data_IF_395665182380
#
_entry.id   IF_395665182380
#
_cell.length_a   1.000
_cell.length_b   1.000
_cell.length_c   1.000
_cell.angle_alpha   90.00
_cell.angle_beta   90.00
_cell.angle_gamma   90.00
#
_symmetry.space_group_name_H-M   'P 1'
#
loop_
_entity.id
_entity.type
_entity.pdbx_description
1 polymer ?
#
# COMPACT_ATOMS: atom_id res chain seq x y z
N UNK A 1 24.71 -19.03 29.42
CA UNK A 1 24.50 -19.99 30.60
C UNK A 1 23.12 -20.16 31.69
N UNK A 2 22.63 -18.40 31.79
CA UNK A 2 21.61 -18.88 32.77
C UNK A 2 19.66 -18.65 31.72
N UNK A 3 19.80 -18.44 31.13
CA UNK A 3 18.60 -18.21 30.10
C UNK A 3 18.04 -19.68 29.24
N UNK A 4 19.19 -20.62 28.82
CA UNK A 4 19.15 -22.20 29.10
C UNK A 4 18.61 -23.06 29.80
N UNK A 5 18.14 -22.54 31.10
CA UNK A 5 17.83 -22.70 32.62
C UNK A 5 16.21 -22.77 33.04
N UNK A 6 16.03 -21.76 32.10
CA UNK A 6 14.58 -21.23 32.48
C UNK A 6 13.35 -21.79 31.22
N UNK A 7 13.68 -22.19 30.23
CA UNK A 7 13.29 -23.16 29.63
C UNK A 7 13.07 -24.34 30.10
N UNK A 8 14.10 -25.08 30.08
CA UNK A 8 13.95 -26.66 30.63
C UNK A 8 13.02 -26.71 32.14
N UNK A 9 12.88 -25.69 32.49
CA UNK A 9 12.08 -25.51 33.86
C UNK A 9 11.01 -25.78 33.56
N UNK A 10 10.65 -25.02 32.58
CA UNK A 10 8.66 -25.05 32.15
C UNK A 10 8.72 -26.35 31.30
N UNK A 11 9.35 -26.69 30.05
CA UNK A 11 9.60 -28.07 30.00
C UNK A 11 8.82 -29.06 31.05
N UNK A 12 9.88 -29.12 31.80
CA UNK A 12 9.98 -29.76 33.22
C UNK A 12 8.37 -30.00 33.75
N UNK A 13 8.27 -29.23 34.15
CA UNK A 13 6.72 -28.34 34.57
C UNK A 13 5.37 -28.94 33.84
N UNK A 14 5.58 -28.59 32.37
CA UNK A 14 4.50 -29.13 31.54
C UNK A 14 4.61 -30.78 31.45
N UNK A 15 5.85 -30.95 31.26
CA UNK A 15 5.94 -32.66 31.13
C UNK A 15 5.52 -33.56 32.54
N UNK A 16 5.81 -32.90 33.69
CA UNK A 16 4.87 -33.24 34.65
C UNK A 16 3.68 -33.43 34.84
N UNK A 17 2.71 -31.98 34.40
CA UNK A 17 1.54 -32.53 34.25
C UNK A 17 1.15 -33.02 33.15
N UNK A 18 1.30 -33.18 32.32
CA UNK A 18 1.00 -34.08 31.06
C UNK A 18 1.13 -35.54 31.16
N UNK A 19 2.26 -35.86 32.43
CA UNK A 19 2.30 -37.37 32.60
C UNK A 19 3.53 -37.98 31.20
N UNK A 20 4.29 -37.46 30.80
CA UNK A 20 5.24 -37.41 29.76
C UNK A 20 6.83 -36.86 30.15
N UNK A 21 7.35 -37.50 29.19
CA UNK A 21 8.61 -37.27 29.36
C UNK A 21 9.10 -35.55 28.54
N UNK A 22 10.24 -34.97 29.34
CA UNK A 22 10.17 -33.54 28.02
C UNK A 22 10.35 -33.59 26.98
N UNK A 23 11.33 -34.92 26.33
CA UNK A 23 11.22 -35.32 24.99
C UNK A 23 10.25 -35.02 24.24
N UNK A 24 9.41 -36.13 24.88
CA UNK A 24 7.81 -36.19 24.47
C UNK A 24 6.87 -34.52 24.07
N UNK A 25 7.41 -33.79 25.27
CA UNK A 25 6.69 -32.32 25.06
C UNK A 25 7.42 -31.15 23.67
N UNK A 26 9.22 -32.02 24.15
CA UNK A 26 9.38 -30.93 23.29
C UNK A 26 8.82 -31.36 21.99
N UNK A 27 8.70 -32.84 21.53
CA UNK A 27 8.44 -33.36 20.21
C UNK A 27 6.72 -33.03 19.50
N UNK A 28 6.06 -33.02 20.84
CA UNK A 28 4.42 -32.07 20.48
C UNK A 28 4.69 -30.96 20.32
N UNK A 29 5.39 -30.29 21.15
CA UNK A 29 5.28 -28.63 20.80
C UNK A 29 6.27 -28.19 19.02
N UNK A 30 6.82 -29.34 18.61
CA UNK A 30 7.72 -28.87 17.15
C UNK A 30 7.15 -29.83 16.35
N UNK A 31 5.52 -30.33 16.78
CA UNK A 31 4.98 -31.62 15.38
C UNK A 31 5.62 -32.16 14.97
N UNK A 32 6.75 -32.95 15.47
CA UNK A 32 7.56 -33.93 15.44
C UNK A 32 6.29 -35.55 15.19
N UNK A 33 6.40 -36.11 14.18
CA UNK A 33 6.34 -37.67 14.03
C UNK A 33 6.07 -38.52 15.05
N UNK A 34 5.04 -39.16 15.47
CA UNK A 34 5.16 -40.24 16.40
C UNK A 34 4.19 -39.60 17.94
N UNK A 35 3.86 -38.87 17.72
CA UNK A 35 3.02 -38.34 18.95
C UNK A 35 1.27 -38.34 18.53
N UNK A 36 0.46 -39.09 18.94
CA UNK A 36 -0.82 -39.40 18.45
C UNK A 36 -1.48 -37.60 18.64
N UNK A 37 -2.49 -36.87 18.01
CA UNK A 37 -3.18 -35.74 17.97
C UNK A 37 -3.58 -35.45 19.16
N UNK A 38 -4.39 -36.30 20.14
CA UNK A 38 -4.95 -36.35 21.06
C UNK A 38 -3.59 -35.81 22.21
N UNK A 39 -2.95 -36.03 22.39
CA UNK A 39 -1.92 -36.58 23.36
C UNK A 39 -1.19 -34.92 22.88
N UNK A 40 -1.06 -34.50 21.46
CA UNK A 40 -0.36 -33.06 21.25
C UNK A 40 -0.95 -32.08 21.72
N UNK A 41 -2.55 -32.45 21.43
CA UNK A 41 -3.74 -31.18 21.82
C UNK A 41 -3.62 -31.21 23.59
N UNK A 42 -3.61 -32.20 24.31
CA UNK A 42 -2.95 -32.00 25.73
C UNK A 42 -2.02 -31.26 26.07
N UNK A 43 -0.81 -31.45 25.62
CA UNK A 43 0.30 -31.12 25.70
C UNK A 43 0.06 -29.50 25.43
N UNK A 44 -0.15 -29.24 24.18
CA UNK A 44 -0.32 -27.65 23.63
C UNK A 44 -1.52 -26.63 24.99
N UNK A 45 -2.39 -27.40 24.69
CA UNK A 45 -3.07 -26.62 26.07
C UNK A 45 -2.68 -26.41 27.51
N UNK A 46 -1.80 -27.66 28.04
CA UNK A 46 -0.74 -27.30 28.93
C UNK A 46 -0.01 -26.35 28.81
N UNK A 47 0.54 -26.30 28.36
CA UNK A 47 1.52 -25.51 27.79
C UNK A 47 0.84 -24.03 27.46
N UNK A 48 -0.16 -23.54 26.69
CA UNK A 48 -0.98 -22.28 26.67
C UNK A 48 -1.33 -21.74 28.60
N UNK A 49 -1.74 -23.16 28.80
CA UNK A 49 -2.55 -22.77 30.21
C UNK A 49 -1.10 -21.83 31.26
N UNK A 50 0.19 -22.95 31.16
CA UNK A 50 1.24 -22.63 32.51
C UNK A 50 2.06 -21.38 31.43
N UNK A 51 1.22 -20.29 30.21
CA UNK A 51 1.48 -19.20 29.14
C UNK A 51 3.12 -19.87 28.64
N UNK A 52 3.76 -21.08 28.12
CA UNK A 52 4.65 -21.44 27.57
C UNK A 52 4.55 -21.19 25.35
N UNK A 53 3.09 -21.23 25.44
CA UNK A 53 2.78 -20.93 23.95
C UNK A 53 2.68 -19.63 24.05
N UNK A 54 2.52 -18.85 24.64
CA UNK A 54 2.16 -17.39 24.42
C UNK A 54 3.61 -16.88 24.43
N UNK A 55 4.26 -17.49 24.66
CA UNK A 55 6.19 -16.64 24.53
C UNK A 55 6.47 -17.88 23.15
N UNK A 56 5.91 -18.07 22.17
CA UNK A 56 6.26 -18.49 20.54
C UNK A 56 8.11 -18.35 20.87
N UNK A 57 9.05 -19.26 20.44
CA UNK A 57 10.09 -19.39 20.52
C UNK A 57 10.58 -18.24 20.08
N UNK A 58 11.51 -17.26 20.95
CA UNK A 58 12.39 -16.22 20.65
C UNK A 58 13.51 -17.05 20.33
N UNK A 59 13.85 -17.18 19.13
CA UNK A 59 14.61 -17.46 18.66
C UNK A 59 15.63 -16.36 18.89
N UNK A 60 16.51 -16.43 19.54
CA UNK A 60 17.55 -15.55 19.57
C UNK A 60 17.56 -14.22 18.70
N UNK A 61 17.50 -12.84 19.05
CA UNK A 61 17.39 -12.06 18.31
C UNK A 61 18.21 -12.07 16.90
N UNK A 62 17.94 -12.81 16.28
CA UNK A 62 19.06 -12.20 14.48
C UNK A 62 17.74 -11.62 14.31
N UNK A 63 18.47 -10.31 14.44
CA UNK A 63 18.03 -8.77 13.74
C UNK A 63 17.09 -9.28 12.42
N UNK A 64 15.63 -9.70 12.46
CA UNK A 64 14.58 -9.47 11.51
C UNK A 64 14.72 -8.57 10.84
N UNK A 65 15.53 -8.64 9.22
CA UNK A 65 15.57 -7.03 8.60
C UNK A 65 14.97 -7.56 7.42
N UNK A 66 14.20 -6.43 7.01
CA UNK A 66 13.63 -5.84 6.42
C UNK A 66 14.09 -5.36 4.75
N UNK A 67 13.65 -5.59 3.95
CA UNK A 67 14.75 -4.94 2.58
C UNK A 67 13.18 -4.43 1.95
N UNK A 68 13.17 -3.14 1.39
CA UNK A 68 12.20 -2.05 1.00
C UNK A 68 13.18 -1.83 -0.05
N UNK A 69 12.29 -2.20 -1.39
CA UNK A 69 12.55 -1.24 -3.02
C UNK A 69 11.15 -0.35 -3.05
N UNK A 70 11.80 0.96 -3.42
CA UNK A 70 10.92 2.33 -3.81
C UNK A 70 11.09 2.87 -4.98
N UNK A 71 10.15 2.58 -5.90
CA UNK A 71 10.51 3.17 -7.18
C UNK A 71 11.13 4.59 -6.87
N UNK A 72 12.17 4.53 -7.94
CA UNK A 72 12.99 6.18 -8.17
C UNK A 72 12.58 6.84 -8.82
N UNK A 73 11.97 6.26 -9.95
CA UNK A 73 10.95 7.14 -11.27
C UNK A 73 9.96 8.83 -10.34
N UNK A 74 10.82 8.53 -8.78
CA UNK A 74 9.50 9.90 -8.39
C UNK A 74 10.52 11.13 -8.52
N UNK A 75 11.81 10.73 -8.67
CA UNK A 75 12.54 12.37 -8.99
C UNK A 75 11.67 13.19 -9.69
N UNK A 76 11.14 12.11 -10.74
CA UNK A 76 10.48 12.97 -12.25
C UNK A 76 8.90 13.21 -12.00
N UNK A 77 7.96 12.31 -11.30
CA UNK A 77 6.65 12.35 -11.82
C UNK A 77 5.95 13.06 -10.52
N UNK A 78 6.49 13.69 -9.37
CA UNK A 78 6.11 14.63 -7.98
C UNK A 78 5.22 13.21 -6.80
N UNK A 79 5.21 12.08 -7.45
CA UNK A 79 5.13 11.11 -6.35
C UNK A 79 5.37 10.94 -5.25
N UNK A 80 6.65 11.92 -5.24
CA UNK A 80 7.71 11.76 -3.89
C UNK A 80 7.15 11.79 -2.60
N UNK A 81 6.48 12.80 -2.21
CA UNK A 81 5.75 13.12 -1.06
C UNK A 81 4.84 11.68 -0.48
N UNK A 82 4.02 11.12 -1.28
CA UNK A 82 3.20 9.87 -1.14
C UNK A 82 4.20 8.77 -0.36
N UNK A 83 4.95 8.58 -1.01
CA UNK A 83 5.95 7.32 -0.89
C UNK A 83 6.73 8.13 0.33
N UNK A 84 7.36 9.05 0.11
CA UNK A 84 8.19 9.61 1.97
C UNK A 84 7.19 9.35 2.90
N UNK A 85 5.82 9.44 2.90
CA UNK A 85 4.84 9.61 3.57
C UNK A 85 4.88 7.73 4.31
N UNK A 86 4.58 7.22 3.10
CA UNK A 86 4.68 5.46 3.36
C UNK A 86 5.83 5.15 3.53
N UNK A 87 7.11 5.64 3.42
CA UNK A 87 8.12 5.07 3.87
C UNK A 87 8.44 5.36 5.81
N UNK A 88 8.73 6.64 6.03
CA UNK A 88 8.02 7.30 7.05
C UNK A 88 7.34 6.13 8.29
N UNK A 89 5.97 5.65 7.59
CA UNK A 89 5.13 5.21 8.24
C UNK A 89 6.23 3.29 8.60
N UNK A 90 6.67 3.24 7.58
CA UNK A 90 7.33 1.72 7.55
C UNK A 90 8.27 1.51 8.58
N UNK A 91 9.07 3.08 8.93
CA UNK A 91 10.45 2.86 9.74
C UNK A 91 10.18 2.81 10.80
N UNK A 92 8.31 3.32 11.17
CA UNK A 92 8.26 3.12 12.57
C UNK A 92 7.58 2.03 12.88
N UNK A 93 7.23 1.67 12.08
CA UNK A 93 5.89 0.50 12.12
C UNK A 93 7.16 -0.59 12.20
N UNK A 94 8.21 -0.90 11.55
CA UNK A 94 9.28 -1.94 11.75
C UNK A 94 9.90 -1.84 13.17
N UNK A 95 10.14 -0.65 13.33
CA UNK A 95 10.82 -0.07 14.81
C UNK A 95 9.93 -0.71 15.76
N UNK A 96 8.80 -0.31 15.91
CA UNK A 96 7.75 -0.92 16.98
C UNK A 96 7.74 -2.35 16.81
N UNK A 97 7.61 -3.08 15.98
CA UNK A 97 7.47 -4.55 15.62
C UNK A 97 8.75 -5.37 15.91
N UNK A 98 10.27 -4.66 15.94
CA UNK A 98 11.32 -5.02 16.84
C UNK A 98 12.27 -5.53 15.17
N UNK A 99 12.11 -4.90 13.81
CA UNK A 99 12.48 -4.89 12.80
C UNK A 99 13.67 -3.86 12.10
N UNK A 100 14.60 -4.29 12.03
CA UNK A 100 15.37 -3.30 11.08
C UNK A 100 14.97 -3.25 9.30
N UNK A 101 15.00 -2.09 8.88
CA UNK A 101 14.41 -1.69 7.75
C UNK A 101 15.47 -0.99 6.51
N UNK A 102 16.23 -1.73 6.11
CA UNK A 102 16.82 -1.20 4.65
C UNK A 102 16.15 -0.68 3.26
N UNK A 103 16.14 0.71 3.13
CA UNK A 103 15.51 0.82 1.79
C UNK A 103 16.64 1.16 0.38
N UNK A 104 16.06 1.03 -0.33
CA UNK A 104 16.73 1.11 -1.51
C UNK A 104 15.56 1.79 -2.64
N UNK A 105 16.26 2.73 -3.08
CA UNK A 105 15.47 3.65 -4.36
C UNK A 105 15.59 3.21 -5.59
N UNK A 106 14.73 2.63 -6.41
CA UNK A 106 15.28 1.61 -7.98
C UNK A 106 14.53 2.62 -9.03
N UNK A 107 15.03 1.88 -9.39
CA UNK A 107 14.23 2.59 -11.44
C UNK A 107 13.47 1.44 -11.19
N UNK A 108 12.26 0.84 -11.32
CA UNK A 108 11.48 0.23 -11.88
C UNK A 108 12.14 -1.08 -13.40
N UNK A 109 12.73 0.20 -14.22
CA UNK A 109 13.29 -0.91 -15.63
C UNK A 109 14.28 -1.54 -15.32
N UNK A 110 15.16 -1.42 -13.88
CA UNK A 110 16.36 -1.91 -14.01
C UNK A 110 15.89 -2.92 -12.38
N UNK A 111 14.76 -3.37 -12.01
CA UNK A 111 14.16 -4.55 -11.49
C UNK A 111 14.14 -5.64 -12.36
N UNK A 112 15.45 -6.30 -12.07
CA UNK A 112 14.79 -7.90 -12.33
C UNK A 112 15.26 -9.12 -11.66
N UNK A 113 15.47 -10.42 -11.66
CA UNK A 113 15.93 -11.52 -11.21
C UNK A 113 17.46 -11.46 -10.88
N UNK A 114 18.09 -11.21 -11.65
CA UNK A 114 20.09 -10.72 -11.71
C UNK A 114 19.84 -9.22 -10.29
N UNK A 115 19.45 -8.78 -10.18
CA UNK A 115 19.49 -7.68 -9.04
C UNK A 115 19.10 -7.84 -8.29
N UNK A 116 18.06 -8.41 -8.33
CA UNK A 116 17.59 -9.37 -6.46
C UNK A 116 18.50 -10.04 -6.15
N UNK A 117 19.51 -11.26 -6.91
CA UNK A 117 20.31 -12.53 -6.36
C UNK A 117 21.33 -11.18 -5.83
N UNK A 118 21.99 -10.56 -6.51
CA UNK A 118 23.19 -9.47 -6.55
C UNK A 118 22.96 -8.82 -4.82
N UNK A 119 21.60 -8.77 -4.84
CA UNK A 119 21.44 -7.47 -3.47
C UNK A 119 20.91 -8.56 -2.12
N UNK A 120 20.53 -9.91 -2.27
CA UNK A 120 20.07 -10.55 -1.40
C UNK A 120 21.90 -11.43 -0.93
N UNK A 121 22.96 -11.38 -1.85
CA UNK A 121 24.24 -11.73 -1.44
C UNK A 121 24.88 -10.72 -0.73
N UNK A 122 24.87 -9.77 -1.04
CA UNK A 122 25.47 -8.28 -0.27
C UNK A 122 24.48 -8.35 1.14
N UNK A 123 22.89 -8.64 1.31
CA UNK A 123 22.31 -8.51 2.71
C UNK A 123 21.58 -9.31 2.46
N UNK A 124 21.34 -10.54 3.97
CA UNK A 124 20.42 -10.91 4.21
C UNK A 124 19.14 -10.51 4.74
N UNK A 125 18.21 -10.66 4.10
CA UNK A 125 16.44 -10.17 4.83
C UNK A 125 15.61 -11.09 4.96
N UNK A 126 15.23 -11.01 5.98
CA UNK A 126 13.80 -12.11 6.45
C UNK A 126 12.77 -11.93 5.38
N UNK A 127 12.72 -10.85 4.75
CA UNK A 127 11.58 -10.26 3.50
C UNK A 127 11.51 -8.82 2.64
N UNK A 128 11.47 -8.99 1.82
CA UNK A 128 11.29 -7.88 0.66
C UNK A 128 10.07 -7.09 0.84
N UNK A 129 10.41 -6.28 0.47
CA UNK A 129 8.38 -5.36 0.28
C UNK A 129 8.91 -3.91 -0.90
N UNK A 130 8.04 -4.59 -1.94
CA UNK A 130 7.81 -3.25 -2.65
C UNK A 130 7.01 -2.57 -2.70
N UNK A 131 7.50 -1.16 -2.75
CA UNK A 131 6.53 -0.05 -2.51
C UNK A 131 6.61 0.73 -3.86
N UNK A 132 5.23 0.75 -3.98
CA UNK A 132 4.62 1.40 -5.67
C UNK A 132 5.37 1.02 -6.81
N UNK A 133 5.93 -0.73 -6.59
CA UNK A 133 6.13 -1.23 -7.80
C UNK A 133 4.69 -2.19 -7.93
N UNK A 134 4.86 -2.67 -9.12
CA UNK A 134 4.07 -4.03 -9.75
C UNK A 134 4.76 -4.81 -10.12
N UNK A 135 4.43 -6.21 -9.62
CA UNK A 135 5.95 -7.25 -10.08
C UNK A 135 5.77 -7.47 -11.58
N UNK A 136 6.53 -7.86 -12.03
CA UNK A 136 6.77 -8.43 -13.67
C UNK A 136 6.62 -10.02 -13.02
N UNK A 137 6.21 -10.55 -14.26
CA UNK A 137 6.21 -12.13 -13.85
C UNK A 137 7.28 -12.84 -13.50
N UNK A 138 8.74 -12.10 -14.46
CA UNK A 138 10.01 -12.91 -14.12
C UNK A 138 10.41 -12.51 -12.26
N UNK A 139 10.11 -11.19 -11.89
CA UNK A 139 10.28 -10.80 -10.77
C UNK A 139 9.47 -11.54 -9.64
N UNK A 140 8.49 -11.66 -10.32
CA UNK A 140 7.33 -12.69 -9.52
C UNK A 140 7.58 -14.44 -9.85
N UNK A 141 8.16 -14.98 -10.54
CA UNK A 141 8.80 -16.22 -10.52
C UNK A 141 10.13 -16.62 -9.52
N UNK A 142 10.92 -15.41 -10.06
CA UNK A 142 12.19 -15.39 -8.93
C UNK A 142 11.81 -15.85 -7.51
N UNK A 143 10.61 -14.78 -6.92
CA UNK A 143 10.79 -15.43 -5.35
C UNK A 143 9.68 -16.49 -4.94
N UNK A 144 8.53 -16.50 -5.78
CA UNK A 144 8.14 -18.05 -5.75
C UNK A 144 9.00 -19.20 -5.84
N UNK A 145 9.87 -19.19 -6.48
CA UNK A 145 11.33 -20.14 -6.11
C UNK A 145 12.02 -20.10 -5.63
N UNK A 146 12.06 -18.95 -5.03
CA UNK A 146 13.27 -18.48 -4.05
C UNK A 146 12.78 -18.66 -2.27
N UNK A 147 13.56 -18.55 -1.79
CA UNK A 147 13.46 -18.31 0.24
C UNK A 147 12.87 -16.72 0.42
N UNK A 148 13.17 -16.03 -0.13
CA UNK A 148 12.66 -14.65 0.02
C UNK A 148 11.25 -14.81 0.13
N UNK A 149 10.36 -14.05 1.29
CA UNK A 149 9.05 -13.32 1.12
C UNK A 149 9.31 -12.13 0.77
N UNK A 150 7.28 -12.12 -0.30
CA UNK A 150 7.40 -10.73 -0.19
C UNK A 150 6.04 -10.45 -0.03
N UNK A 151 6.39 -8.68 0.11
CA UNK A 151 4.96 -8.16 0.46
C UNK A 151 5.06 -6.50 -0.82
N UNK A 152 3.70 -6.71 -1.24
CA UNK A 152 3.58 -5.19 -1.97
C UNK A 152 2.76 -4.44 -1.41
N UNK A 153 3.60 -2.93 -0.90
CA UNK A 153 2.65 -1.86 -0.70
C UNK A 153 2.36 -0.65 -1.60
N UNK A 154 1.03 -0.29 -2.00
CA UNK A 154 0.49 0.50 -3.17
C UNK A 154 1.36 -0.05 -4.63
N UNK A 155 0.85 -1.55 -4.48
CA UNK A 155 1.33 -2.47 -5.82
C UNK A 155 0.73 -3.58 -6.05
N UNK A 156 0.65 -4.54 -6.65
CA UNK A 156 -0.33 -5.32 -7.15
C UNK A 156 0.38 -6.58 -7.67
N UNK A 157 -0.12 -7.63 -7.55
CA UNK A 157 -0.14 -9.02 -8.37
C UNK A 157 -1.51 -9.60 -8.58
N UNK A 158 -1.77 -9.77 -10.15
CA UNK A 158 -2.85 -10.38 -10.24
C UNK A 158 -3.16 -11.75 -10.02
N UNK A 159 -2.42 -12.70 -10.34
CA UNK A 159 -2.10 -14.03 -9.86
C UNK A 159 -2.26 -14.33 -8.45
N UNK A 160 -2.23 -13.03 -7.72
CA UNK A 160 -2.69 -13.22 -5.91
C UNK A 160 -1.26 -13.54 -5.42
N UNK A 161 -0.28 -14.04 -5.91
CA UNK A 161 1.13 -14.91 -5.20
C UNK A 161 1.00 -14.32 -3.97
N UNK A 162 0.96 -13.18 -3.78
CA UNK A 162 1.97 -12.49 -2.85
C UNK A 162 1.06 -11.55 -1.63
N UNK A 163 1.42 -11.20 -0.36
CA UNK A 163 0.83 -10.48 0.44
C UNK A 163 0.88 -8.78 -0.20
N UNK A 164 -0.49 -8.33 -0.55
CA UNK A 164 -0.58 -6.91 -1.12
C UNK A 164 -1.42 -6.15 0.59
N UNK A 165 -0.85 -4.68 0.21
CA UNK A 165 -1.44 -3.87 1.16
C UNK A 165 -1.48 -2.37 0.30
N UNK A 166 -2.89 -2.05 -0.11
CA UNK A 166 -2.93 -0.46 -0.75
C UNK A 166 -4.46 0.24 -0.51
N UNK A 167 -4.45 1.76 -0.74
CA UNK A 167 -5.72 2.23 -0.36
C UNK A 167 -6.38 1.73 -1.61
N UNK A 168 -7.82 1.63 -0.89
CA UNK A 168 -9.00 1.00 -1.82
C UNK A 168 -9.10 2.27 -2.89
N UNK A 169 -8.52 1.76 -3.99
CA UNK A 169 -8.33 2.91 -5.00
C UNK A 169 -9.62 3.20 -5.78
N UNK A 170 -10.49 2.07 -5.99
CA UNK A 170 -11.93 2.12 -6.59
C UNK A 170 -12.65 2.71 -6.14
N UNK A 171 -12.99 2.28 -4.57
CA UNK A 171 -14.26 3.27 -4.03
C UNK A 171 -13.48 4.64 -3.93
N UNK A 172 -12.41 4.76 -3.26
CA UNK A 172 -12.26 6.12 -3.06
C UNK A 172 -12.47 6.87 -4.57
N UNK A 173 -11.67 6.43 -5.74
CA UNK A 173 -11.97 7.16 -6.91
C UNK A 173 -14.04 7.79 -7.06
N UNK A 174 -14.39 6.54 -7.03
CA UNK A 174 -16.22 6.31 -7.03
C UNK A 174 -16.22 7.22 -6.09
N UNK A 175 -16.06 7.65 -4.56
CA UNK A 175 -16.87 8.49 -3.97
C UNK A 175 -16.32 10.33 -4.76
N UNK A 176 -15.33 10.53 -5.10
CA UNK A 176 -14.80 11.17 -5.48
C UNK A 176 -15.60 11.68 -6.87
N UNK A 177 -16.00 10.85 -7.78
CA UNK A 177 -16.78 11.39 -8.86
C UNK A 177 -18.30 11.48 -8.29
N UNK A 178 -18.77 10.95 -7.21
CA UNK A 178 -19.84 10.87 -6.42
C UNK A 178 -20.23 12.50 -5.78
N UNK A 179 -19.06 12.42 -5.66
CA UNK A 179 -18.99 14.14 -4.73
C UNK A 179 -19.39 15.01 -5.94
N UNK A 180 -18.68 15.10 -6.68
CA UNK A 180 -18.73 15.64 -8.02
C UNK A 180 -20.21 16.16 -8.51
N UNK A 181 -20.99 14.78 -8.79
CA UNK A 181 -21.90 14.73 -9.24
C UNK A 181 -23.16 15.13 -8.31
N UNK A 182 -23.04 15.22 -7.09
CA UNK A 182 -23.88 15.60 -6.32
C UNK A 182 -23.93 16.57 -6.15
N UNK A 183 -22.29 17.47 -6.28
CA UNK A 183 -22.58 18.97 -6.25
C UNK A 183 -22.79 19.46 -7.73
N UNK A 184 -23.97 18.94 -8.60
CA UNK A 184 -24.70 19.00 -9.68
C UNK A 184 -23.51 18.96 -10.95
N UNK A 185 -22.31 18.98 -11.19
CA UNK A 185 -21.42 18.38 -12.60
C UNK A 185 -21.93 17.40 -13.11
N UNK A 186 -22.01 18.07 -14.20
CA UNK A 186 -21.94 16.66 -15.28
C UNK A 186 -21.49 17.01 -16.37
N UNK A 187 -20.70 17.64 -17.06
CA UNK A 187 -19.47 17.50 -17.86
C UNK A 187 -17.93 17.33 -17.05
N UNK A 188 -17.34 16.59 -17.01
CA UNK A 188 -16.24 16.30 -16.44
C UNK A 188 -14.83 15.69 -17.26
N UNK A 189 -13.58 16.24 -16.24
CA UNK A 189 -12.58 15.88 -17.12
C UNK A 189 -11.59 14.54 -16.18
N UNK A 190 -11.24 13.98 -16.02
CA UNK A 190 -10.21 12.99 -15.51
C UNK A 190 -9.00 12.83 -15.76
N UNK A 191 -8.03 13.84 -15.07
CA UNK A 191 -7.04 13.33 -15.13
C UNK A 191 -5.50 12.66 -14.23
N UNK A 192 -4.93 12.26 -15.27
CA UNK A 192 -3.38 11.20 -14.71
C UNK A 192 -2.62 10.82 -15.29
N UNK A 193 -1.54 10.27 -14.77
CA UNK A 193 -0.14 10.54 -15.18
C UNK A 193 0.28 9.06 -15.65
N UNK A 194 0.23 8.55 -14.64
CA UNK A 194 0.52 7.19 -15.56
C UNK A 194 -0.47 5.93 -15.49
N UNK A 195 -0.02 4.32 -16.20
CA UNK A 195 -0.89 3.45 -16.20
C UNK A 195 -0.47 2.51 -15.30
N UNK A 196 -0.64 2.91 -14.53
CA UNK A 196 -0.56 1.43 -13.10
C UNK A 196 -1.54 0.71 -12.49
N UNK A 197 -1.29 -0.04 -11.75
CA UNK A 197 -2.79 -0.75 -11.31
C UNK A 197 -3.50 -0.07 -10.10
N UNK A 198 -2.67 1.21 -9.78
CA UNK A 198 -3.85 1.90 -8.66
C UNK A 198 -4.43 2.99 -9.15
N UNK A 199 -3.71 3.86 -10.56
CA UNK A 199 -4.51 4.43 -11.25
C UNK A 199 -5.19 3.94 -12.40
N UNK A 200 -5.26 2.60 -12.74
CA UNK A 200 -6.29 1.91 -13.44
C UNK A 200 -8.10 1.55 -12.23
N UNK A 201 -7.57 1.47 -11.10
CA UNK A 201 -8.71 1.20 -10.23
C UNK A 201 -9.17 2.59 -9.77
N UNK A 202 -8.55 3.56 -9.76
CA UNK A 202 -9.11 5.07 -9.88
C UNK A 202 -10.28 5.25 -10.70
N UNK A 203 -9.30 5.22 -11.94
CA UNK A 203 -9.70 5.13 -13.42
C UNK A 203 -11.20 4.73 -13.32
N UNK A 204 -11.66 3.39 -13.13
CA UNK A 204 -12.48 2.14 -13.45
C UNK A 204 -13.32 2.94 -11.85
N UNK A 205 -13.32 3.12 -10.81
CA UNK A 205 -14.00 3.14 -9.56
C UNK A 205 -14.17 4.96 -10.35
N UNK A 206 -13.94 6.29 -10.75
CA UNK A 206 -14.28 7.41 -11.08
C UNK A 206 -15.56 6.91 -12.30
N UNK A 207 -15.29 6.36 -13.31
CA UNK A 207 -15.89 5.84 -14.39
C UNK A 207 -17.41 5.54 -13.83
N UNK A 208 -17.24 4.43 -12.76
CA UNK A 208 -18.54 3.87 -12.12
C UNK A 208 -19.47 4.97 -11.78
N UNK A 209 -18.60 5.77 -10.80
CA UNK A 209 -19.74 6.76 -10.82
C UNK A 209 -20.18 7.84 -11.50
N UNK A 210 -19.55 8.14 -12.63
CA UNK A 210 -19.71 8.73 -13.71
C UNK A 210 -21.46 8.25 -15.14
N UNK A 211 -21.10 6.79 -14.40
CA UNK A 211 -22.55 5.92 -15.69
C UNK A 211 -22.94 5.82 -15.05
N UNK A 212 -23.36 5.93 -13.47
CA UNK A 212 -24.68 6.00 -12.41
C UNK A 212 -25.18 7.23 -13.03
N UNK A 213 -24.98 8.29 -13.19
CA UNK A 213 -25.75 9.40 -13.56
C UNK A 213 -26.01 9.97 -15.11
N UNK A 214 -27.23 10.14 -15.09
CA UNK A 214 -27.43 10.08 -16.92
C UNK A 214 -27.44 11.89 -17.54
N UNK A 215 -27.10 11.63 -18.46
CA UNK A 215 -26.66 12.96 -18.64
C UNK A 215 -25.22 13.39 -18.54
N UNK A 216 -24.12 12.40 -18.07
CA UNK A 216 -22.86 13.06 -17.94
C UNK A 216 -22.14 12.35 -19.00
N UNK A 217 -20.90 13.13 -18.97
CA UNK A 217 -19.63 12.50 -19.59
C UNK A 217 -18.81 13.22 -18.87
N UNK A 218 -17.93 12.55 -19.70
CA UNK A 218 -16.45 12.25 -19.41
C UNK A 218 -15.12 12.36 -19.79
N UNK A 219 -14.19 13.26 -20.09
CA UNK A 219 -12.98 13.33 -21.27
C UNK A 219 -11.86 12.67 -19.97
N UNK A 220 -10.61 12.43 -20.73
CA UNK A 220 -9.53 12.06 -19.74
C UNK A 220 -8.49 12.59 -20.50
N UNK A 221 -7.47 13.05 -19.87
CA UNK A 221 -6.18 14.00 -20.00
C UNK A 221 -5.05 12.58 -19.49
N UNK A 222 -4.38 12.41 -20.25
CA UNK A 222 -3.29 11.73 -19.78
C UNK A 222 -1.78 12.69 -19.60
N UNK A 223 -1.13 12.96 -18.05
CA UNK A 223 -0.04 13.62 -18.22
C UNK A 223 0.93 12.70 -18.21
N UNK A 224 2.28 12.90 -19.74
CA UNK A 224 3.37 11.93 -19.65
C UNK A 224 4.28 12.39 -18.94
N UNK A 225 5.24 11.54 -18.07
CA UNK A 225 5.96 12.32 -17.86
C UNK A 225 7.37 13.32 -17.21
N UNK A 226 6.29 14.02 -16.55
CA UNK A 226 5.63 15.52 -15.96
C UNK A 226 5.94 16.52 -17.05
N UNK A 227 5.79 16.73 -18.25
CA UNK A 227 5.32 17.09 -19.56
C UNK A 227 4.22 17.48 -19.70
N UNK A 228 3.70 18.57 -19.15
CA UNK A 228 2.24 18.65 -18.95
C UNK A 228 1.28 19.34 -20.57
N UNK A 229 1.93 18.72 -21.68
CA UNK A 229 1.49 19.51 -23.06
C UNK A 229 -0.15 19.59 -23.24
N UNK A 230 -0.61 18.05 -22.63
CA UNK A 230 -1.93 17.82 -23.39
C UNK A 230 -2.73 18.38 -21.80
N UNK A 231 -2.21 18.02 -20.86
CA UNK A 231 -3.22 19.12 -19.90
C UNK A 231 -3.67 20.79 -20.81
N UNK A 232 -2.16 21.23 -20.49
CA UNK A 232 -2.08 22.76 -21.14
C UNK A 232 -2.90 22.75 -22.30
N UNK A 233 -2.96 21.87 -23.09
CA UNK A 233 -3.97 21.94 -24.62
C UNK A 233 -5.65 21.76 -24.23
N UNK A 234 -5.29 20.92 -23.55
CA UNK A 234 -6.99 20.87 -23.08
C UNK A 234 -7.57 21.95 -21.85
N UNK A 235 -6.58 22.93 -21.32
CA UNK A 235 -7.25 23.92 -20.78
C UNK A 235 -7.53 25.04 -21.76
N UNK A 236 -5.93 25.17 -22.43
CA UNK A 236 -6.43 26.13 -23.72
C UNK A 236 -7.95 25.46 -24.36
N UNK A 237 -8.04 24.62 -25.01
CA UNK A 237 -9.39 24.05 -25.68
C UNK A 237 -10.86 24.64 -24.60
N UNK A 238 -10.61 24.41 -23.62
CA UNK A 238 -11.15 25.12 -22.47
C UNK A 238 -11.93 26.37 -22.39
N UNK A 239 -10.37 27.35 -22.39
CA UNK A 239 -10.94 28.68 -22.60
C UNK A 239 -11.27 29.06 -23.83
N UNK A 240 -11.06 28.48 -24.92
CA UNK A 240 -11.44 28.59 -26.33
C UNK A 240 -13.00 28.23 -26.46
N UNK A 241 -13.89 27.38 -24.99
CA UNK A 241 -15.31 27.57 -25.48
C UNK A 241 -15.31 25.99 -26.41
N UNK A 242 -13.83 25.27 -27.18
CA UNK A 242 -13.97 24.30 -27.71
C UNK A 242 -14.07 22.80 -26.36
N UNK A 243 -14.26 22.50 -25.19
CA UNK A 243 -14.16 21.43 -24.01
C UNK A 243 -14.90 22.48 -23.16
N UNK A 244 -16.52 21.36 -22.16
CA UNK A 244 -17.38 22.49 -21.48
C UNK A 244 -17.21 21.58 -20.23
N UNK A 245 -16.31 20.81 -19.65
CA UNK A 245 -16.47 20.14 -18.86
C UNK A 245 -15.89 21.30 -17.42
N UNK A 246 -16.88 20.86 -16.42
CA UNK A 246 -16.80 22.36 -14.88
C UNK A 246 -16.20 21.58 -14.01
N UNK A 247 -15.88 20.35 -13.78
CA UNK A 247 -15.29 19.61 -12.81
C UNK A 247 -14.17 18.74 -13.30
N UNK A 248 -12.94 18.31 -12.26
CA UNK A 248 -11.90 17.64 -12.76
C UNK A 248 -12.02 16.63 -11.64
N UNK A 249 -11.46 15.64 -11.58
CA UNK A 249 -11.20 14.39 -11.14
C UNK A 249 -9.65 13.95 -11.75
N UNK A 250 -8.41 14.86 -10.41
CA UNK A 250 -7.02 14.22 -10.80
C UNK A 250 -6.46 13.22 -9.94
N UNK A 251 -6.23 11.85 -10.85
CA UNK A 251 -5.65 10.81 -10.22
C UNK A 251 -5.02 11.17 -8.82
N UNK A 252 -4.09 12.15 -8.87
CA UNK A 252 -3.38 12.07 -7.55
C UNK A 252 -3.40 13.70 -7.06
N UNK A 253 -3.02 14.20 -5.93
CA UNK A 253 -2.91 15.78 -6.08
C UNK A 253 -2.22 16.15 -6.54
N UNK A 254 -0.25 15.76 -7.01
CA UNK A 254 0.44 16.74 -8.04
C UNK A 254 -0.48 16.95 -9.22
N UNK A 255 -1.13 15.93 -10.05
CA UNK A 255 -1.82 16.42 -11.35
C UNK A 255 -2.87 17.99 -10.48
N UNK A 256 -3.49 17.89 -9.56
CA UNK A 256 -4.32 18.85 -9.16
C UNK A 256 -3.55 19.61 -9.06
N UNK A 257 -2.82 20.20 -8.35
CA UNK A 257 -1.61 21.08 -8.17
C UNK A 257 -1.08 21.85 -9.44
N UNK A 258 -0.66 20.98 -10.53
CA UNK A 258 -0.33 21.36 -12.16
C UNK A 258 -1.89 21.90 -12.77
N UNK A 259 -2.87 21.23 -12.25
CA UNK A 259 -4.24 21.58 -13.26
C UNK A 259 -4.03 23.19 -12.44
N UNK A 260 -4.15 23.18 -11.67
CA UNK A 260 -5.01 24.39 -10.66
C UNK A 260 -3.61 25.67 -11.16
N UNK A 261 -2.50 25.03 -10.92
CA UNK A 261 -1.54 26.46 -11.20
C UNK A 261 -2.12 26.85 -13.30
N UNK A 262 -2.38 25.91 -13.91
CA UNK A 262 -2.81 25.77 -15.21
C UNK A 262 -3.66 26.55 -15.68
N UNK A 263 -4.86 26.52 -14.50
CA UNK A 263 -6.09 27.09 -15.03
C UNK A 263 -6.06 28.90 -14.62
N UNK A 264 -5.49 29.17 -13.17
CA UNK A 264 -4.83 30.11 -12.76
C UNK A 264 -3.96 31.09 -13.66
N UNK A 265 -3.01 30.36 -14.18
CA UNK A 265 -2.03 30.99 -15.48
C UNK A 265 -3.27 31.55 -16.86
N UNK A 266 -4.22 30.54 -16.53
CA UNK A 266 -5.26 30.82 -18.02
C UNK A 266 -6.64 31.69 -17.93
N UNK A 267 -6.22 32.37 -16.52
CA UNK A 267 -7.45 32.67 -15.95
C UNK A 267 -8.86 32.57 -15.41
N UNK A 268 -8.44 31.22 -15.41
CA UNK A 268 -10.05 30.46 -14.69
C UNK A 268 -9.97 30.10 -13.71
N UNK A 269 -11.07 30.31 -12.68
CA UNK A 269 -11.00 30.00 -11.31
C UNK A 269 -11.60 28.64 -10.52
N UNK A 270 -10.94 28.67 -9.57
CA UNK A 270 -10.99 27.45 -8.57
C UNK A 270 -12.18 27.67 -7.41
N UNK A 271 -12.73 27.48 -7.21
CA UNK A 271 -13.59 26.36 -7.88
C UNK A 271 -14.76 26.99 -8.88
N UNK A 272 -15.01 28.76 -8.69
CA UNK A 272 -15.94 29.40 -9.02
C UNK A 272 -16.47 28.82 -10.64
N UNK A 273 -15.98 28.46 -11.06
CA UNK A 273 -16.06 27.95 -12.91
C UNK A 273 -15.40 26.41 -13.01
N UNK A 274 -14.47 26.03 -12.18
CA UNK A 274 -13.90 24.34 -12.62
C UNK A 274 -14.04 23.97 -10.54
N UNK A 275 -14.57 23.28 -10.58
CA UNK A 275 -14.28 22.26 -9.57
C UNK A 275 -13.49 21.64 -9.47
N UNK A 276 -12.39 21.05 -8.73
CA UNK A 276 -11.32 20.47 -8.83
C UNK A 276 -10.92 19.12 -7.41
N UNK A 277 -10.98 17.69 -7.53
CA UNK A 277 -10.81 16.74 -6.70
C UNK A 277 -9.57 16.45 -7.24
N UNK A 278 -8.74 16.13 -6.07
CA UNK A 278 -7.44 15.29 -5.93
C UNK A 278 -7.55 13.54 -5.32
N UNK A 279 -6.27 13.01 -5.18
CA UNK A 279 -6.26 11.90 -4.57
C UNK A 279 -4.46 11.56 -3.91
N UNK A 280 -4.57 11.46 -2.59
CA UNK A 280 -3.36 11.37 -1.46
C UNK A 280 -3.23 11.74 -0.43
N UNK A 281 -4.36 13.26 -0.14
CA UNK A 281 -4.31 14.16 0.77
C UNK A 281 -2.58 14.61 1.32
N UNK A 282 -2.06 15.08 0.22
CA UNK A 282 -0.28 15.72 0.76
C UNK A 282 -0.43 16.74 1.16
N UNK A 283 0.83 16.99 2.14
CA UNK A 283 0.76 17.94 3.13
C UNK A 283 0.27 19.04 2.30
N UNK A 284 1.04 19.68 1.17
CA UNK A 284 0.42 20.70 0.19
C UNK A 284 -0.61 20.64 -0.05
N UNK A 285 -1.47 19.86 -0.33
CA UNK A 285 -2.95 20.50 -0.35
C UNK A 285 -3.41 21.28 0.54
N UNK A 286 -3.34 21.14 2.11
CA UNK A 286 -3.44 21.76 2.70
C UNK A 286 -3.22 23.89 2.58
N UNK A 287 -1.96 23.65 1.90
CA UNK A 287 -1.25 25.11 1.62
C UNK A 287 -1.66 25.54 0.92
N UNK A 288 -2.26 24.74 -0.39
CA UNK A 288 -3.27 25.64 -1.49
C UNK A 288 -4.10 26.75 -0.84
N UNK A 289 -4.35 27.81 -1.96
CA UNK A 289 -5.18 28.66 -2.11
C UNK A 289 -5.96 28.57 -3.49
N UNK A 290 -7.64 28.15 -3.98
CA UNK A 290 -7.96 27.62 -2.54
C UNK A 290 -7.80 26.51 -2.02
N UNK A 291 -7.93 25.57 -0.59
CA UNK A 291 -7.53 24.02 -0.13
C UNK A 291 -7.90 23.08 -1.00
N UNK A 292 -7.12 22.45 -1.67
CA UNK A 292 -7.20 21.41 -2.33
C UNK A 292 -8.25 20.17 -1.51
N UNK A 293 -9.53 19.97 -2.09
CA UNK A 293 -10.40 18.76 -1.85
C UNK A 293 -9.92 17.38 -2.45
N UNK A 294 -9.73 16.78 -1.58
CA UNK A 294 -8.68 15.42 -2.05
C UNK A 294 -9.50 13.69 -1.57
N UNK A 295 -8.77 13.20 -1.62
CA UNK A 295 -9.78 11.48 -1.09
C UNK A 295 -7.73 11.49 -0.64
N UNK A 296 -8.38 11.21 0.83
CA UNK A 296 -7.31 11.12 1.96
C UNK A 296 -6.92 9.92 2.26
N UNK A 297 -5.74 9.12 1.79
CA UNK A 297 -5.28 7.70 2.18
C UNK A 297 -4.46 7.95 3.67
N UNK A 298 -4.23 6.65 4.28
CA UNK A 298 -3.61 6.83 5.60
C UNK A 298 -2.45 6.13 5.36
N UNK A 299 -1.26 6.56 4.67
CA UNK A 299 -0.05 6.01 4.54
C UNK A 299 0.58 5.39 6.06
N UNK A 300 0.20 5.80 7.07
CA UNK A 300 0.43 4.82 8.13
C UNK A 300 -0.17 3.84 8.77
N UNK A 301 -1.07 3.58 7.72
CA UNK A 301 -2.12 2.50 8.60
C UNK A 301 -1.59 1.44 7.66
N UNK A 302 -1.45 1.90 6.32
CA UNK A 302 -0.70 1.31 4.99
C UNK A 302 0.33 0.68 5.64
N UNK A 303 1.48 0.99 6.74
CA UNK A 303 2.30 0.51 6.90
C UNK A 303 2.72 -0.22 7.87
N UNK A 304 1.59 -0.33 8.93
CA UNK A 304 1.19 -1.08 10.22
C UNK A 304 0.67 -2.57 9.92
N UNK A 305 -0.15 -2.12 8.45
CA UNK A 305 -0.58 -3.52 7.67
C UNK A 305 0.57 -4.21 7.21
N UNK A 306 1.66 -3.89 6.31
CA UNK A 306 2.55 -4.16 6.03
C UNK A 306 3.10 -4.70 7.09
N UNK A 307 3.33 -4.65 7.92
CA UNK A 307 4.37 -4.69 8.99
C UNK A 307 3.68 -5.73 9.52
N UNK A 308 2.49 -5.98 9.57
CA UNK A 308 2.06 -6.93 10.09
C UNK A 308 1.57 -8.29 9.41
N UNK A 309 1.24 -7.84 7.67
CA UNK A 309 1.41 -8.86 7.19
C UNK A 309 3.24 -10.02 7.01
N UNK A 310 4.00 -8.92 7.22
CA UNK A 310 5.80 -9.47 7.48
C UNK A 310 5.52 -10.53 8.72
N UNK A 311 4.77 -9.98 10.04
CA UNK A 311 5.32 -10.87 11.25
C UNK A 311 4.12 -12.07 10.97
N UNK A 312 2.92 -11.85 10.29
CA UNK A 312 2.45 -13.25 9.76
C UNK A 312 2.91 -14.14 8.98
N UNK A 313 3.52 -13.26 7.56
CA UNK A 313 4.01 -14.63 7.59
C UNK A 313 5.71 -14.91 7.41
N UNK A 314 5.66 -14.51 8.45
CA UNK A 314 7.09 -14.74 9.32
C UNK A 314 6.99 -15.93 10.54
N UNK A 315 5.69 -15.69 11.33
CA UNK A 315 5.17 -16.80 12.08
C UNK A 315 4.23 -18.11 10.92
N UNK A 316 3.78 -18.03 10.17
CA UNK A 316 3.12 -18.73 9.18
C UNK A 316 3.23 -18.99 7.72
N UNK A 317 4.35 -19.22 7.16
CA UNK A 317 4.95 -19.70 6.16
C UNK A 317 3.98 -20.04 4.77
N UNK A 318 3.13 -20.67 5.58
CA UNK A 318 2.53 -21.35 4.33
C UNK A 318 1.20 -21.09 4.43
N UNK A 319 0.78 -19.65 4.79
CA UNK A 319 -0.42 -18.63 4.69
C UNK A 319 -0.96 -18.34 3.64
N UNK A 320 -2.36 -18.36 3.02
CA UNK A 320 -2.55 -18.16 2.08
C UNK A 320 -2.74 -16.57 1.77
N UNK A 321 -1.66 -15.83 1.06
CA UNK A 321 -1.94 -14.51 0.39
C UNK A 321 -2.80 -13.80 0.88
N UNK A 322 -2.58 -12.56 1.84
CA UNK A 322 -3.83 -11.72 1.64
C UNK A 322 -3.76 -10.79 1.03
N UNK A 323 -4.65 -9.92 0.28
CA UNK A 323 -4.94 -8.49 -0.44
C UNK A 323 -5.88 -7.68 1.23
N UNK A 324 -5.30 -6.60 0.85
CA UNK A 324 -5.44 -5.55 2.25
C UNK A 324 -5.70 -4.30 1.46
N UNK A 325 -6.75 -3.84 1.34
CA UNK A 325 -7.51 -2.27 1.03
C UNK A 325 -7.68 -1.93 2.53
N UNK A 326 -6.73 -0.86 2.53
CA UNK A 326 -7.38 0.66 3.51
C UNK A 326 -8.32 1.37 3.42
N UNK A 327 -9.24 1.58 3.99
CA UNK A 327 -10.21 2.90 3.53
C UNK A 327 -9.63 4.41 3.26
N UNK A 328 -10.43 4.39 2.25
CA UNK A 328 -10.02 6.22 1.74
C UNK A 328 -11.15 6.98 2.04
N UNK A 329 -10.57 8.14 1.98
CA UNK A 329 -11.87 9.53 3.10
C UNK A 329 -11.76 10.83 2.16
N UNK A 330 -12.80 11.20 2.11
CA UNK A 330 -12.97 12.86 1.69
C UNK A 330 -12.19 13.50 2.40
N UNK A 331 -11.43 14.37 2.09
CA UNK A 331 -10.88 15.72 2.69
C UNK A 331 -11.09 16.56 2.07
N UNK A 332 -12.36 17.23 2.64
CA UNK A 332 -12.84 18.53 1.87
C UNK A 332 -11.96 19.93 2.29
N UNK A 333 -11.70 20.66 1.15
CA UNK A 333 -10.95 21.94 0.54
C UNK A 333 -12.34 22.84 0.72
N UNK A 334 -11.68 23.35 -0.50
CA UNK A 334 -12.34 24.74 -1.14
C UNK A 334 -12.64 24.77 -2.43
N UNK A 335 -11.82 23.88 -3.10
CA UNK A 335 -11.86 23.72 -4.38
C UNK A 335 -13.05 23.00 -5.01
N UNK A 336 -14.07 22.73 -4.00
CA UNK A 336 -15.46 22.01 -5.14
C UNK A 336 -16.54 23.14 -4.69
N UNK A 337 -17.31 23.47 -5.28
CA UNK A 337 -18.77 24.08 -5.62
C UNK A 337 -19.78 23.24 -5.96
N UNK A 338 -21.13 24.06 -5.62
CA UNK A 338 -22.18 23.34 -6.47
C UNK A 338 -22.33 24.29 -7.12
N UNK A 339 -23.44 23.81 -8.50
CA UNK A 339 -23.51 24.53 -9.41
C UNK A 339 -25.49 24.13 -9.72
N UNK A 340 -25.99 25.04 -10.18
CA UNK A 340 -27.37 25.04 -9.88
C UNK A 340 -28.04 24.13 -11.22
#
# INVERSE_FOLDING_TARGET
>A
LVRSRKSDANQIAIAKAAGVSVSTVSRALSDARGISDERRMQIRKLAEDAGYLGRGKQQPAETRHLRAYVTGSLATGGLAPFYEAVIAGLRSSARDAGFTLSIRMVDEASLGPERMIRDQELETAAMTIFVGIDLTDALAAHFLNGADKVILVNGYDPAMRFDCVAPNNFFGAELAGHTLLRAGHRNLLYVHDHTRWTTTQRRRGFYSAVEAYAGTTCAAVTVAGGVDTELLLEVERRVRGQSQWTSVFCANDMGAFRLMSALEAAGLSVPDQISVIGFDDLPYAALMHPRLTTMRVDCAEMARQAIALAQRRLAYVEATPLQIECGVRLQRGETVTQIA
#
